data_IF_243050377752
#
_entry.id   IF_243050377752
#
_cell.length_a   1.000
_cell.length_b   1.000
_cell.length_c   1.000
_cell.angle_alpha   90.00
_cell.angle_beta   90.00
_cell.angle_gamma   90.00
#
_symmetry.space_group_name_H-M   'P 1'
#
loop_
_entity.id
_entity.type
_entity.pdbx_description
1 polymer ?
#
# COMPACT_ATOMS: atom_id res chain seq x y z
N UNK A 1 -16.27 23.77 -15.80
CA UNK A 1 -15.60 23.93 -14.69
C UNK A 1 -15.19 22.89 -13.90
N UNK A 2 -13.58 22.38 -14.09
CA UNK A 2 -12.94 21.79 -13.62
C UNK A 2 -12.52 21.86 -12.16
N UNK A 3 -13.32 21.46 -11.14
CA UNK A 3 -13.42 21.84 -9.68
C UNK A 3 -13.48 20.16 -9.50
N UNK A 4 -13.78 19.11 -9.96
CA UNK A 4 -14.16 18.10 -9.19
C UNK A 4 -12.58 16.94 -8.82
N UNK A 5 -11.86 16.83 -10.14
CA UNK A 5 -10.39 16.49 -9.97
C UNK A 5 -9.31 16.97 -9.58
N UNK A 6 -9.06 18.21 -8.91
CA UNK A 6 -8.03 18.76 -7.90
C UNK A 6 -8.81 18.62 -6.48
N UNK A 7 -9.89 18.61 -6.21
CA UNK A 7 -10.02 18.76 -4.79
C UNK A 7 -9.74 17.47 -3.90
N UNK A 8 -10.20 15.84 -4.48
CA UNK A 8 -9.85 14.95 -4.16
C UNK A 8 -8.06 14.67 -4.06
N UNK A 9 -7.68 14.97 -4.75
CA UNK A 9 -6.10 15.18 -4.72
C UNK A 9 -5.37 15.92 -3.62
N UNK A 10 -6.19 17.05 -3.47
CA UNK A 10 -5.89 18.07 -2.37
C UNK A 10 -6.13 17.75 -1.17
N UNK A 11 -7.32 16.99 -1.08
CA UNK A 11 -7.32 15.84 0.49
C UNK A 11 -7.02 15.51 0.93
N UNK A 12 -6.30 13.97 0.07
CA UNK A 12 -5.50 13.32 0.51
C UNK A 12 -4.39 13.75 0.54
N UNK A 13 -3.69 14.26 -0.44
CA UNK A 13 -2.40 15.43 0.04
C UNK A 13 -2.24 16.11 1.31
N UNK A 14 -3.50 16.45 1.85
CA UNK A 14 -4.04 17.05 3.10
C UNK A 14 -4.08 16.16 4.35
N UNK A 15 -4.52 15.02 3.89
CA UNK A 15 -5.02 14.41 4.92
C UNK A 15 -3.44 13.11 5.28
N UNK A 16 -2.60 12.89 4.53
CA UNK A 16 -1.14 12.49 4.35
C UNK A 16 0.00 13.39 4.90
N UNK A 17 -0.11 14.66 5.08
CA UNK A 17 0.60 15.57 5.36
C UNK A 17 0.34 16.14 7.01
N UNK A 18 -1.72 15.84 6.86
CA UNK A 18 -1.65 16.39 8.61
C UNK A 18 -1.62 15.27 9.62
N UNK A 19 -1.37 13.62 9.33
CA UNK A 19 -1.32 13.03 9.93
C UNK A 19 -0.10 12.93 10.49
N UNK A 20 1.14 13.36 9.71
CA UNK A 20 2.36 13.42 10.34
C UNK A 20 2.78 14.49 11.30
N UNK A 21 2.42 15.14 10.88
CA UNK A 21 1.93 17.05 11.20
C UNK A 21 1.77 16.69 12.85
N UNK A 22 0.02 15.96 12.67
CA UNK A 22 -0.62 15.90 13.89
C UNK A 22 0.14 15.38 14.97
N UNK A 23 0.80 14.35 14.84
CA UNK A 23 1.75 13.41 15.86
C UNK A 23 2.91 14.12 16.10
N UNK A 24 3.37 14.92 15.61
CA UNK A 24 4.77 16.34 15.50
C UNK A 24 4.38 16.79 16.81
N UNK A 25 3.10 17.52 16.70
CA UNK A 25 2.32 18.68 17.29
C UNK A 25 1.86 18.01 18.71
N UNK A 26 1.54 16.94 18.47
CA UNK A 26 0.95 16.19 19.84
C UNK A 26 2.40 15.70 20.75
N UNK A 27 3.29 15.43 20.18
CA UNK A 27 4.60 15.04 20.89
C UNK A 27 5.45 16.65 21.17
N UNK A 28 5.35 17.29 20.59
CA UNK A 28 5.77 18.65 21.13
C UNK A 28 5.28 19.34 22.09
N UNK A 29 3.82 19.08 22.01
CA UNK A 29 2.99 19.88 23.06
C UNK A 29 3.50 18.79 24.05
N UNK A 30 3.54 17.14 24.32
CA UNK A 30 3.39 15.97 25.02
C UNK A 30 2.20 15.83 25.65
N UNK A 31 1.28 15.59 24.50
CA UNK A 31 0.27 15.44 24.25
C UNK A 31 -0.45 13.79 24.36
N UNK A 32 -0.41 12.71 24.68
CA UNK A 32 -0.23 11.38 24.79
C UNK A 32 -1.62 11.20 23.67
N UNK A 33 -1.19 10.26 22.46
CA UNK A 33 -2.20 9.60 21.33
C UNK A 33 -2.07 8.28 21.47
N UNK A 34 -3.03 7.68 20.88
CA UNK A 34 -3.07 6.35 20.88
C UNK A 34 -2.62 5.84 19.32
N UNK A 35 -1.31 6.45 19.13
CA UNK A 35 -1.27 6.17 17.44
C UNK A 35 0.35 5.88 17.11
N UNK A 36 0.74 5.30 15.98
CA UNK A 36 1.96 5.36 15.53
C UNK A 36 2.71 6.65 15.57
N UNK A 37 3.99 6.80 15.92
CA UNK A 37 5.11 7.97 15.68
C UNK A 37 5.12 8.93 14.87
N UNK A 38 5.74 10.24 14.84
CA UNK A 38 5.73 11.08 13.84
C UNK A 38 6.89 10.19 12.62
N UNK A 39 7.97 9.10 12.99
CA UNK A 39 8.45 8.56 11.97
C UNK A 39 7.70 7.48 11.38
N UNK A 40 7.29 6.70 12.06
CA UNK A 40 6.72 5.01 11.37
C UNK A 40 5.46 5.90 11.04
N UNK A 41 4.56 6.95 11.35
CA UNK A 41 3.65 7.30 10.14
C UNK A 41 4.01 7.97 8.81
N UNK A 42 5.01 8.96 9.04
CA UNK A 42 5.61 9.13 7.68
C UNK A 42 6.45 8.33 6.59
N UNK A 43 7.07 7.24 7.40
CA UNK A 43 7.69 6.07 6.55
C UNK A 43 5.91 5.33 5.86
N UNK A 44 5.50 4.84 6.63
CA UNK A 44 4.02 3.96 6.44
C UNK A 44 3.53 4.67 4.96
N UNK A 45 3.11 5.98 4.92
CA UNK A 45 2.63 7.09 3.95
C UNK A 45 3.83 6.86 2.61
N UNK A 46 4.72 6.84 2.62
CA UNK A 46 5.55 6.46 1.50
C UNK A 46 5.76 5.01 1.25
N UNK A 47 5.40 4.30 0.12
CA UNK A 47 5.34 3.44 -0.62
C UNK A 47 6.54 2.73 -0.95
N UNK A 48 7.45 4.23 -1.54
CA UNK A 48 9.06 3.51 -2.03
C UNK A 48 9.67 3.37 -0.63
N UNK A 49 9.68 4.22 0.27
CA UNK A 49 10.15 4.20 1.33
C UNK A 49 10.41 3.05 2.50
N UNK A 50 8.95 2.72 2.26
CA UNK A 50 8.76 1.15 3.10
C UNK A 50 9.18 -0.10 2.75
N UNK A 51 8.75 0.10 0.94
CA UNK A 51 9.31 -1.52 0.28
C UNK A 51 10.75 -1.13 0.32
N UNK A 52 11.60 -0.24 0.30
CA UNK A 52 12.90 -0.33 0.59
C UNK A 52 13.36 -0.83 1.91
N UNK A 53 12.73 -0.47 2.87
CA UNK A 53 12.97 -0.82 3.87
C UNK A 53 12.86 -2.38 4.28
N UNK A 54 11.59 -2.71 3.81
CA UNK A 54 11.09 -4.06 3.91
C UNK A 54 12.04 -5.31 2.69
N UNK A 55 12.64 -4.47 2.01
CA UNK A 55 13.89 -5.48 0.89
C UNK A 55 14.51 -5.52 1.85
N UNK A 56 15.25 -4.15 2.28
CA UNK A 56 16.64 -4.57 3.63
C UNK A 56 16.26 -5.42 4.70
N UNK A 57 15.25 -5.44 5.44
CA UNK A 57 14.92 -6.44 5.98
C UNK A 57 14.36 -7.73 5.95
N UNK A 58 14.44 -7.76 4.48
CA UNK A 58 14.33 -9.77 4.18
C UNK A 58 12.98 -9.46 4.52
N UNK A 59 11.79 -8.59 4.25
CA UNK A 59 10.35 -8.51 4.22
C UNK A 59 9.80 -8.47 2.92
N UNK A 60 9.07 -10.25 2.60
CA UNK A 60 8.46 -10.39 1.32
C UNK A 60 7.92 -9.18 0.72
N UNK A 61 7.60 -8.29 -0.22
CA UNK A 61 7.33 -7.37 -1.02
C UNK A 61 7.60 -7.60 -2.42
N UNK A 62 6.51 -7.39 -2.70
CA UNK A 62 6.56 -6.68 -4.43
C UNK A 62 7.94 -6.30 -4.97
N UNK A 63 8.10 -6.55 -6.52
CA UNK A 63 9.50 -6.26 -7.30
C UNK A 63 8.94 -4.94 -7.60
N UNK A 64 9.90 -3.51 -7.30
CA UNK A 64 9.35 -2.45 -7.70
C UNK A 64 10.42 -1.55 -8.12
N UNK A 65 10.24 -0.66 -8.93
CA UNK A 65 11.21 0.16 -9.47
C UNK A 65 10.15 1.71 -9.14
N UNK A 66 10.95 2.49 -8.91
CA UNK A 66 10.81 4.34 -8.84
C UNK A 66 10.98 4.80 -9.94
N UNK A 67 10.25 5.43 -11.23
CA UNK A 67 9.54 5.49 -12.34
C UNK A 67 10.58 7.43 -12.47
N UNK A 68 11.14 7.80 -13.65
CA UNK A 68 11.16 8.96 -13.99
C UNK A 68 10.70 8.79 -15.32
N UNK A 69 10.71 10.22 -15.98
CA UNK A 69 10.42 10.46 -17.58
C UNK A 69 11.90 9.71 -18.42
N UNK A 70 12.48 9.36 -17.99
CA UNK A 70 14.21 8.54 -18.57
C UNK A 70 14.20 7.21 -18.16
N UNK A 71 12.63 6.70 -17.72
CA UNK A 71 12.89 4.98 -17.63
C UNK A 71 12.89 4.46 -18.41
N UNK A 72 13.64 3.29 -18.60
CA UNK A 72 13.52 2.15 -18.82
C UNK A 72 12.34 1.69 -19.12
N UNK A 73 11.43 1.90 -19.93
CA UNK A 73 9.59 1.35 -19.82
C UNK A 73 10.14 -0.16 -19.97
N UNK A 74 10.96 -0.69 -21.77
CA UNK A 74 10.48 -1.99 -21.78
C UNK A 74 11.49 -3.07 -20.90
N UNK A 75 12.47 -2.10 -20.56
CA UNK A 75 12.95 -2.88 -19.39
C UNK A 75 12.34 -3.34 -18.28
N UNK A 76 11.77 -2.28 -18.10
CA UNK A 76 10.89 -2.68 -16.40
C UNK A 76 9.94 -3.85 -16.83
N UNK A 77 8.94 -3.50 -18.00
CA UNK A 77 8.28 -4.93 -18.32
C UNK A 77 8.77 -5.96 -18.43
N UNK A 78 9.97 -6.21 -19.00
CA UNK A 78 10.59 -7.48 -19.40
C UNK A 78 11.03 -7.89 -17.78
N UNK A 79 11.76 -6.81 -17.06
CA UNK A 79 12.06 -7.59 -15.90
C UNK A 79 10.51 -8.00 -14.89
N UNK A 80 9.69 -7.12 -14.64
CA UNK A 80 8.50 -7.11 -13.97
C UNK A 80 7.45 -7.87 -14.68
N UNK A 81 7.09 -7.84 -15.49
CA UNK A 81 6.01 -8.31 -15.92
C UNK A 81 5.10 -7.42 -15.58
N UNK A 82 3.22 -7.64 -15.88
CA UNK A 82 2.69 -6.24 -15.54
C UNK A 82 2.89 -5.64 -14.28
N UNK A 83 2.25 -4.45 -14.54
CA UNK A 83 2.44 -4.11 -12.92
C UNK A 83 1.36 -3.33 -12.38
N UNK A 84 1.62 -2.70 -11.44
CA UNK A 84 0.72 -1.55 -11.24
C UNK A 84 1.77 -0.25 -10.71
N UNK A 85 1.57 1.10 -11.61
CA UNK A 85 1.91 2.24 -11.50
C UNK A 85 1.40 3.10 -10.46
N UNK A 86 1.43 3.25 -9.52
CA UNK A 86 1.56 4.18 -8.45
C UNK A 86 1.57 6.08 -8.23
N UNK A 87 1.18 6.64 -7.75
CA UNK A 87 1.90 7.71 -6.56
C UNK A 87 2.05 7.29 -5.51
N UNK A 88 3.60 7.36 -4.75
CA UNK A 88 3.94 7.26 -3.56
C UNK A 88 3.26 7.18 -2.30
N UNK A 89 2.88 8.51 -2.70
CA UNK A 89 2.02 9.05 -1.26
C UNK A 89 0.91 9.22 -1.21
N UNK A 90 0.34 8.72 -2.47
CA UNK A 90 -1.25 8.80 -2.30
C UNK A 90 -2.05 7.35 -1.80
N UNK A 91 -3.11 7.70 -1.31
CA UNK A 91 -4.26 6.98 -0.97
C UNK A 91 -5.33 6.46 -1.35
N UNK A 92 -5.76 5.26 -1.44
CA UNK A 92 -7.05 5.27 -1.97
C UNK A 92 -6.65 4.55 -3.33
N UNK A 93 -5.67 4.34 -3.87
CA UNK A 93 -6.01 4.05 -5.17
C UNK A 93 -5.99 4.95 -5.82
N UNK A 94 -6.24 6.59 -5.87
CA UNK A 94 -5.89 7.55 -6.58
C UNK A 94 -4.55 7.32 -7.45
N UNK A 95 -4.47 7.74 -8.29
CA UNK A 95 -3.91 7.63 -9.62
C UNK A 95 -3.07 6.27 -10.32
N UNK A 96 -3.38 5.30 -9.55
CA UNK A 96 -3.42 3.59 -9.75
C UNK A 96 -3.73 3.47 -11.08
N UNK A 97 -2.75 2.97 -11.74
CA UNK A 97 -2.92 2.43 -13.59
C UNK A 97 -2.36 0.92 -13.37
N UNK A 98 -2.98 -0.20 -14.39
CA UNK A 98 -1.96 -0.94 -14.56
C UNK A 98 -1.18 -1.00 -15.88
N UNK A 99 0.03 -1.65 -15.60
CA UNK A 99 0.57 -1.59 -17.43
C UNK A 99 0.85 -3.07 -17.60
N UNK A 100 0.74 -3.41 -18.99
CA UNK A 100 1.67 -4.51 -19.17
C UNK A 100 2.51 -4.57 -19.96
N UNK A 101 2.44 -3.08 -21.02
CA UNK A 101 3.63 -2.93 -22.15
C UNK A 101 3.72 -1.97 -21.77
N UNK A 102 5.08 -1.35 -22.34
CA UNK A 102 6.07 0.03 -22.75
C UNK A 102 5.01 0.83 -22.49
N UNK A 103 4.75 1.30 -23.64
CA UNK A 103 3.63 1.99 -23.51
C UNK A 103 2.50 2.37 -22.54
N UNK A 104 1.86 1.57 -22.61
CA UNK A 104 1.11 1.37 -21.22
C UNK A 104 2.01 2.17 -20.01
N UNK A 105 2.97 1.82 -19.73
CA UNK A 105 3.74 1.90 -18.66
C UNK A 105 4.43 3.39 -18.37
N UNK A 106 4.20 4.15 -19.84
CA UNK A 106 4.66 5.26 -19.70
C UNK A 106 3.33 6.30 -19.40
N UNK A 107 2.73 5.30 -20.03
CA UNK A 107 0.70 6.87 -20.17
C UNK A 107 0.46 6.67 -18.76
N UNK A 108 0.70 5.32 -18.25
CA UNK A 108 0.17 5.18 -16.47
C UNK A 108 1.28 6.18 -15.59
N UNK A 109 2.52 6.17 -15.99
CA UNK A 109 3.88 6.98 -15.13
C UNK A 109 3.01 8.42 -15.71
N UNK A 110 2.24 8.97 -16.63
CA UNK A 110 2.04 10.51 -16.45
C UNK A 110 1.00 10.63 -16.22
N UNK A 111 0.08 9.75 -15.87
CA UNK A 111 -1.09 9.82 -15.17
C UNK A 111 -0.90 10.51 -13.94
N UNK A 112 0.16 9.38 -13.08
CA UNK A 112 0.53 9.45 -11.65
C UNK A 112 1.35 10.40 -11.35
N UNK A 113 2.07 10.95 -12.32
CA UNK A 113 2.76 12.06 -11.92
C UNK A 113 2.02 13.47 -11.89
N UNK A 114 0.75 13.23 -12.32
CA UNK A 114 -0.27 14.38 -12.07
C UNK A 114 -0.40 14.47 -10.26
N UNK A 115 -0.12 13.43 -9.69
CA UNK A 115 -0.62 13.21 -7.80
C UNK A 115 0.20 13.79 -6.93
N UNK A 116 1.20 12.85 -7.89
CA UNK A 116 3.07 12.54 -6.60
C UNK A 116 4.13 13.02 -7.50
N UNK A 117 5.29 13.40 -7.25
CA UNK A 117 6.35 13.67 -8.07
C UNK A 117 7.24 12.39 -8.08
N UNK A 118 6.63 11.47 -6.86
CA UNK A 118 7.63 9.83 -7.00
C UNK A 118 6.18 8.77 -6.95
N UNK A 119 6.60 8.42 -8.38
CA UNK A 119 5.85 7.26 -8.85
C UNK A 119 6.53 6.05 -8.92
N UNK A 120 6.10 4.63 -8.38
CA UNK A 120 6.78 3.47 -8.48
C UNK A 120 6.12 2.74 -9.40
N UNK A 121 6.52 1.98 -9.92
CA UNK A 121 5.95 0.86 -11.03
C UNK A 121 6.31 -0.54 -9.58
N UNK A 122 5.14 -1.07 -9.71
CA UNK A 122 5.00 -2.54 -8.66
C UNK A 122 5.14 -3.99 -9.05
N UNK A 123 5.27 -4.78 -9.11
CA UNK A 123 4.91 -6.01 -9.77
C UNK A 123 3.31 -6.42 -9.50
N UNK A 124 2.79 -6.47 -9.95
CA UNK A 124 0.87 -6.77 -10.32
C UNK A 124 1.31 -8.56 -9.34
N UNK A 125 0.75 -8.80 -8.61
CA UNK A 125 0.43 -10.50 -8.09
C UNK A 125 -0.62 -10.22 -7.93
N UNK A 126 -1.11 -11.43 -9.09
CA UNK A 126 -2.35 -12.17 -8.75
C UNK A 126 -2.32 -13.28 -7.80
N UNK A 127 -3.81 -12.79 -7.14
CA UNK A 127 -4.27 -13.10 -6.15
C UNK A 127 -5.15 -12.97 -4.99
N UNK A 128 -5.86 -13.50 -3.93
CA UNK A 128 -6.37 -12.88 -3.05
C UNK A 128 -5.71 -11.66 -2.17
N UNK A 129 -6.39 -10.56 -1.82
CA UNK A 129 -5.76 -9.78 -1.08
C UNK A 129 -6.45 -10.00 0.21
N UNK A 130 -5.49 -9.65 1.44
CA UNK A 130 -5.63 -9.76 2.79
C UNK A 130 -4.87 -8.64 3.40
N UNK A 131 -5.56 -8.32 4.51
CA UNK A 131 -5.70 -7.61 5.57
C UNK A 131 -5.85 -8.17 6.99
N UNK A 132 -4.65 -7.50 7.91
CA UNK A 132 -3.98 -8.04 9.16
C UNK A 132 -4.20 -7.15 9.99
N UNK A 133 -4.82 -6.95 11.00
CA UNK A 133 -5.03 -5.53 12.18
C UNK A 133 -3.25 -5.87 13.03
N UNK A 134 -2.94 -5.28 13.52
CA UNK A 134 -2.27 -5.42 14.72
C UNK A 134 -2.81 -4.33 15.59
N UNK A 135 -2.64 -5.38 16.90
CA UNK A 135 -3.08 -4.50 18.53
C UNK A 135 -1.63 -4.44 19.49
N UNK A 136 -1.08 -3.55 19.58
CA UNK A 136 0.25 -4.04 20.53
C UNK A 136 1.44 -5.02 19.27
N UNK A 137 1.48 -5.72 19.92
CA UNK A 137 2.12 -6.74 19.78
C UNK A 137 1.60 -8.30 18.63
N UNK A 138 0.15 -8.21 19.16
CA UNK A 138 -0.29 -8.90 18.64
C UNK A 138 -1.12 -9.18 17.05
N UNK A 139 -0.73 -9.51 16.12
CA UNK A 139 -1.73 -9.69 14.79
C UNK A 139 -3.27 -10.88 15.21
N UNK A 140 -4.11 -9.65 14.64
CA UNK A 140 -5.56 -10.27 14.39
C UNK A 140 -5.83 -11.43 13.63
N UNK A 141 -6.65 -12.28 14.00
CA UNK A 141 -6.80 -13.10 12.54
C UNK A 141 -6.98 -12.02 11.24
N UNK A 142 -6.73 -12.79 10.26
CA UNK A 142 -6.87 -11.57 8.89
C UNK A 142 -8.10 -12.00 8.38
N UNK A 143 -8.24 -11.11 7.51
CA UNK A 143 -9.52 -11.25 6.86
C UNK A 143 -9.53 -11.12 5.40
N UNK A 144 -9.65 -11.85 3.93
CA UNK A 144 -9.80 -11.98 3.01
C UNK A 144 -10.78 -10.50 2.52
N UNK A 145 -9.96 -10.11 1.49
CA UNK A 145 -11.44 -9.04 0.85
C UNK A 145 -11.08 -9.56 -0.56
N UNK A 146 -12.34 -9.83 -1.28
CA UNK A 146 -12.99 -10.40 -2.54
C UNK A 146 -13.99 -8.99 -3.00
N UNK A 147 -13.39 -9.08 -4.49
CA UNK A 147 -14.07 -8.00 -5.26
C UNK A 147 -14.85 -8.60 -6.25
N UNK A 148 -15.31 -8.05 -6.93
CA UNK A 148 -15.88 -8.38 -8.36
C UNK A 148 -15.11 -7.44 -9.67
N UNK A 149 -14.46 -6.46 -9.28
CA UNK A 149 -13.47 -5.89 -10.05
C UNK A 149 -12.51 -6.57 -9.96
N UNK A 150 -11.86 -6.42 -11.77
CA UNK A 150 -10.35 -6.87 -11.69
C UNK A 150 -9.26 -6.74 -10.92
N UNK A 151 -9.66 -5.20 -10.03
CA UNK A 151 -8.81 -4.86 -8.54
C UNK A 151 -9.07 -4.14 -7.68
N UNK A 152 -9.12 -4.40 -6.99
CA UNK A 152 -9.84 -3.27 -5.15
C UNK A 152 -9.26 -2.12 -5.21
N UNK A 153 -9.75 -1.57 -6.31
CA UNK A 153 -9.56 0.37 -6.74
C UNK A 153 -10.68 1.03 -5.67
N UNK A 154 -10.52 2.58 -6.19
CA UNK A 154 -11.08 3.53 -5.53
C UNK A 154 -13.06 2.95 -5.29
N UNK A 155 -12.79 2.78 -6.41
CA UNK A 155 -14.46 2.24 -6.47
C UNK A 155 -15.21 1.01 -6.01
N UNK A 156 -14.08 0.10 -5.81
CA UNK A 156 -14.50 -1.19 -5.01
C UNK A 156 -14.40 -0.91 -3.32
N UNK A 157 -13.78 0.07 -3.30
CA UNK A 157 -13.16 0.64 -1.85
C UNK A 157 -14.45 1.23 -1.43
N UNK A 158 -15.05 2.38 -2.19
CA UNK A 158 -15.88 3.64 -1.12
C UNK A 158 -17.00 3.46 -2.22
N UNK A 159 -17.85 2.87 -3.19
CA UNK A 159 -18.95 3.14 -4.21
C UNK A 159 -19.44 1.94 -4.59
N UNK A 160 -18.59 0.81 -4.77
CA UNK A 160 -19.25 -0.40 -4.68
C UNK A 160 -19.71 -1.01 -3.53
N UNK A 161 -21.00 -1.79 -3.06
CA UNK A 161 -21.38 -2.71 -2.12
C UNK A 161 -20.62 -3.94 -2.65
N UNK A 162 -19.94 -4.35 -3.59
CA UNK A 162 -19.90 -5.77 -4.12
C UNK A 162 -18.37 -6.32 -3.70
N UNK A 163 -17.78 -5.75 -2.45
CA UNK A 163 -16.96 -5.69 -1.75
C UNK A 163 -17.25 -7.00 -0.75
N UNK A 164 -16.40 -7.92 -0.30
CA UNK A 164 -17.06 -9.19 0.42
C UNK A 164 -15.74 -9.22 1.33
N UNK A 165 -15.82 -9.81 2.83
CA UNK A 165 -15.44 -9.49 3.83
C UNK A 165 -15.15 -11.06 4.32
N UNK A 166 -14.15 -11.66 3.78
CA UNK A 166 -14.19 -12.83 4.72
C UNK A 166 -13.56 -12.97 6.02
N UNK A 167 -14.11 -13.30 6.96
CA UNK A 167 -13.35 -13.39 8.80
C UNK A 167 -14.30 -14.34 9.30
N UNK A 168 -13.69 -15.76 9.69
CA UNK A 168 -11.98 -16.00 8.84
C UNK A 168 -11.68 -15.48 7.60
N UNK A 169 -10.32 -15.62 7.37
CA UNK A 169 -10.29 -15.29 5.70
C UNK A 169 -10.20 -16.60 5.24
N UNK A 170 -10.50 -18.03 5.50
CA UNK A 170 -10.45 -19.34 5.06
C UNK A 170 -8.76 -19.70 4.50
N UNK A 171 -8.00 -19.31 5.26
CA UNK A 171 -6.54 -19.64 5.23
C UNK A 171 -6.14 -21.47 6.21
N UNK A 172 -5.21 -21.83 5.83
CA UNK A 172 -5.18 -22.35 7.30
C UNK A 172 -4.59 -22.20 8.41
N UNK A 173 -4.14 -23.15 9.50
CA UNK A 173 -3.68 -22.35 10.36
C UNK A 173 -2.05 -22.13 10.26
N UNK A 174 -1.75 -23.11 9.43
CA UNK A 174 0.05 -22.64 8.52
C UNK A 174 0.04 -21.30 8.08
N UNK A 175 -1.28 -21.07 7.31
CA UNK A 175 -0.89 -19.88 6.49
C UNK A 175 -1.33 -18.85 7.48
N UNK A 176 -2.51 -18.47 7.88
CA UNK A 176 -2.61 -17.52 8.89
C UNK A 176 -1.30 -17.42 9.50
N UNK A 177 -0.54 -18.19 10.27
CA UNK A 177 0.82 -18.13 11.16
C UNK A 177 1.78 -17.32 10.48
N UNK A 178 2.14 -17.89 9.02
CA UNK A 178 2.91 -17.00 8.09
C UNK A 178 2.58 -15.55 7.57
N UNK A 179 0.96 -15.16 7.32
CA UNK A 179 0.54 -13.60 7.32
C UNK A 179 0.62 -13.31 8.02
N UNK A 180 -0.11 -13.52 9.27
CA UNK A 180 -0.05 -13.16 10.81
C UNK A 180 1.90 -12.36 11.31
N UNK A 181 2.73 -13.46 10.96
CA UNK A 181 4.04 -13.37 11.56
C UNK A 181 4.69 -12.29 10.11
N UNK A 182 4.44 -12.30 9.36
CA UNK A 182 4.73 -11.02 7.83
C UNK A 182 4.39 -10.25 8.61
N UNK A 183 3.32 -9.79 8.87
CA UNK A 183 2.69 -8.35 8.87
C UNK A 183 2.88 -7.78 10.07
N UNK A 184 2.94 -8.47 11.07
CA UNK A 184 3.44 -8.24 12.42
C UNK A 184 5.26 -8.01 11.85
N UNK A 185 6.00 -8.33 11.25
CA UNK A 185 7.12 -8.04 11.08
C UNK A 185 7.26 -6.85 10.23
N UNK A 186 6.56 -6.52 9.01
CA UNK A 186 6.07 -5.12 8.22
C UNK A 186 6.07 -4.15 9.27
N UNK A 187 4.67 -4.33 9.86
CA UNK A 187 4.61 -3.33 10.92
C UNK A 187 5.46 -2.86 12.14
N UNK A 188 6.45 -3.51 12.71
CA UNK A 188 7.48 -3.47 13.49
C UNK A 188 8.49 -2.71 12.78
N UNK A 189 9.24 -2.89 11.72
CA UNK A 189 9.97 -3.08 11.04
C UNK A 189 10.07 -1.52 10.65
N UNK A 190 8.88 -0.68 10.06
CA UNK A 190 8.52 0.57 9.69
C UNK A 190 8.63 1.23 11.42
N UNK A 191 8.51 0.97 12.99
CA UNK A 191 8.06 1.55 13.83
C UNK A 191 6.91 1.80 14.72
N UNK A 192 5.72 1.04 14.04
CA UNK A 192 4.61 1.80 13.74
C UNK A 192 4.31 0.78 15.85
N UNK A 193 3.59 1.50 16.33
CA UNK A 193 3.10 1.13 17.37
C UNK A 193 1.56 1.59 17.77
N UNK A 194 0.69 0.91 18.83
CA UNK A 194 -0.22 0.98 19.78
C UNK A 194 -1.21 -0.32 18.80
N UNK A 195 -1.68 0.24 17.67
CA UNK A 195 -2.01 -0.12 16.46
C UNK A 195 -2.17 0.22 15.40
N UNK A 196 -2.51 -0.70 14.21
CA UNK A 196 -2.92 -0.48 12.65
C UNK A 196 -2.93 -1.37 11.88
N UNK A 197 -2.82 -1.38 10.80
CA UNK A 197 -3.43 -2.23 9.32
C UNK A 197 -2.35 -3.15 8.48
N UNK A 198 -1.77 -4.54 8.11
CA UNK A 198 -0.91 -4.40 7.12
C UNK A 198 -1.80 -4.91 6.27
N UNK A 199 -1.88 -4.54 4.70
CA UNK A 199 -2.09 -5.04 3.81
C UNK A 199 -0.91 -5.87 2.86
N UNK A 200 -2.08 -7.26 2.69
CA UNK A 200 -0.55 -8.19 1.99
C UNK A 200 -1.67 -8.80 1.01
N UNK A 201 -1.23 -9.50 -0.48
CA UNK A 201 -1.09 -10.04 -1.21
C UNK A 201 -0.55 -11.45 -1.31
N UNK A 202 -1.39 -12.80 -1.57
CA UNK A 202 -1.21 -13.97 -1.96
C UNK A 202 -0.92 -14.52 -3.52
N UNK A 203 0.19 -14.39 -4.07
CA UNK A 203 0.45 -15.47 -4.93
C UNK A 203 -0.23 -16.48 -5.05
N UNK A 204 -0.21 -17.25 -6.66
CA UNK A 204 -0.90 -18.32 -6.97
C UNK A 204 0.44 -19.47 -6.77
N UNK A 205 1.22 -19.77 -6.06
CA UNK A 205 2.44 -20.10 -5.05
C UNK A 205 2.26 -20.62 -3.98
N UNK A 206 1.14 -19.48 -3.17
CA UNK A 206 1.07 -19.27 -2.07
C UNK A 206 1.73 -18.50 -0.96
N UNK A 207 2.62 -17.40 -1.56
CA UNK A 207 3.50 -16.82 -0.86
C UNK A 207 2.85 -15.50 -0.75
N UNK A 208 3.11 -14.96 -0.01
CA UNK A 208 2.86 -13.83 0.69
C UNK A 208 3.71 -12.30 0.77
N UNK A 209 3.04 -11.52 0.12
CA UNK A 209 3.63 -10.17 -0.26
C UNK A 209 3.01 -9.00 0.32
N UNK A 210 3.70 -8.10 1.28
CA UNK A 210 3.73 -6.95 1.71
C UNK A 210 2.94 -5.97 0.74
N UNK A 211 2.24 -4.86 0.94
CA UNK A 211 1.21 -3.98 -0.07
C UNK A 211 1.99 -2.44 1.15
N UNK A 212 1.27 -2.34 1.84
CA UNK A 212 1.36 -1.51 2.62
C UNK A 212 0.69 -1.77 4.20
N UNK A 213 1.63 -0.56 4.76
CA UNK A 213 1.03 -0.56 6.49
C UNK A 213 0.51 0.67 6.89
N UNK A 214 -0.71 0.62 7.33
CA UNK A 214 -1.62 1.86 7.59
C UNK A 214 -1.71 1.91 9.28
N UNK A 215 -1.03 3.21 9.58
CA UNK A 215 -0.78 3.32 11.32
C UNK A 215 -2.59 4.40 11.83
#
# INVERSE_FOLDING_TARGET
SNWGAGAGGLIAALMVGVAANVQGLLEWLRIPYSHSGVLASALAMDKVRSKLLWQGAGISTGGFVTLTAASDWQGIIERLGKVFVKPACEGSSIGMTPADSAAALEQAYLTASQYDQSVLAEQFIDGPEYTVAILGEQALPSIRMETDNEFYDYEAKYLSDDTRYHCPSELTESEETEVAALALRAFQSVGCAVWGRVDTMRDADGKFYVLEVNT
#
